data_IF_867245590761
#
_entry.id   IF_867245590761
#
_cell.length_a   1.000
_cell.length_b   1.000
_cell.length_c   1.000
_cell.angle_alpha   90.00
_cell.angle_beta   90.00
_cell.angle_gamma   90.00
#
_symmetry.space_group_name_H-M   'P 1'
#
loop_
_entity.id
_entity.type
_entity.pdbx_description
1 polymer ?
#
# COMPACT_ATOMS: atom_id res chain seq x y z
N UNK A 1 -29.65 41.97 33.82
CA UNK A 1 -28.57 40.38 33.79
C UNK A 1 -29.45 39.38 33.98
N UNK A 2 -28.75 38.64 32.56
CA UNK A 2 -28.57 37.51 33.10
C UNK A 2 -28.22 36.47 31.94
N UNK A 3 -26.62 36.60 32.35
CA UNK A 3 -25.80 35.50 31.19
C UNK A 3 -25.69 34.27 31.26
N UNK A 4 -27.04 33.56 30.86
CA UNK A 4 -26.55 31.78 31.14
C UNK A 4 -26.04 31.94 29.09
N UNK A 5 -24.92 31.93 29.52
CA UNK A 5 -23.52 30.68 28.37
C UNK A 5 -22.52 30.01 29.30
N UNK A 6 -23.54 28.52 28.80
CA UNK A 6 -22.77 27.54 29.82
C UNK A 6 -21.84 27.07 28.78
N UNK A 7 -20.81 27.61 29.32
CA UNK A 7 -19.43 26.13 29.39
C UNK A 7 -19.46 25.44 28.28
N UNK A 8 -19.33 25.76 27.09
CA UNK A 8 -18.91 24.70 26.20
C UNK A 8 -17.65 24.88 25.66
N UNK A 9 -16.39 25.38 26.21
CA UNK A 9 -15.54 25.73 25.47
C UNK A 9 -14.05 25.34 26.47
N UNK A 10 -14.21 23.66 26.85
CA UNK A 10 -12.99 23.69 27.64
C UNK A 10 -12.24 22.03 27.22
N UNK A 11 -12.66 21.15 25.84
CA UNK A 11 -12.10 20.19 25.54
C UNK A 11 -11.39 20.29 24.48
N UNK A 12 -11.27 21.54 23.46
CA UNK A 12 -10.82 21.29 22.51
C UNK A 12 -9.28 22.07 22.27
N UNK A 13 -9.21 22.72 23.44
CA UNK A 13 -7.94 23.69 23.26
C UNK A 13 -6.49 22.88 24.04
N UNK A 14 -6.58 21.65 24.55
CA UNK A 14 -5.84 21.12 25.63
C UNK A 14 -5.17 19.97 24.40
N UNK A 15 -5.81 19.30 23.86
CA UNK A 15 -5.26 18.60 22.02
C UNK A 15 -4.52 19.08 21.34
N UNK A 16 -4.47 19.94 21.46
CA UNK A 16 -4.05 20.89 20.13
C UNK A 16 -2.69 21.62 20.94
N UNK A 17 -2.51 21.82 22.30
CA UNK A 17 -1.72 22.05 22.85
C UNK A 17 -0.48 20.88 23.17
N UNK A 18 -0.99 19.60 23.84
CA UNK A 18 -0.12 18.46 23.68
C UNK A 18 0.29 18.19 22.30
N UNK A 19 -0.36 18.37 21.11
CA UNK A 19 0.32 18.03 19.97
C UNK A 19 1.49 18.78 19.25
N UNK A 20 1.44 20.23 19.63
CA UNK A 20 2.52 21.24 19.40
C UNK A 20 4.10 21.38 20.19
N UNK A 21 3.50 20.52 21.21
CA UNK A 21 4.79 20.49 22.25
C UNK A 21 5.22 19.02 21.92
N UNK A 22 4.82 17.90 21.64
CA UNK A 22 5.45 16.60 21.29
C UNK A 22 6.38 16.55 19.47
N UNK A 23 5.96 17.50 18.61
CA UNK A 23 6.69 17.68 17.54
C UNK A 23 7.77 18.54 17.69
N UNK A 24 7.92 19.71 18.54
CA UNK A 24 9.09 20.13 18.88
C UNK A 24 10.57 18.92 19.27
N UNK A 25 10.16 18.09 20.74
CA UNK A 25 11.05 16.96 20.59
C UNK A 25 11.59 15.92 19.72
N UNK A 26 10.84 15.87 18.77
CA UNK A 26 11.21 14.79 17.32
C UNK A 26 12.41 15.42 16.68
N UNK A 27 11.93 16.97 16.81
CA UNK A 27 12.84 17.85 15.82
C UNK A 27 14.49 17.87 15.88
N UNK A 28 14.51 17.75 17.36
CA UNK A 28 16.33 18.18 17.84
C UNK A 28 16.64 16.71 17.84
N UNK A 29 16.08 15.51 17.66
CA UNK A 29 17.00 14.45 17.77
C UNK A 29 17.00 13.49 16.82
N UNK A 30 16.43 14.39 15.34
CA UNK A 30 16.96 14.12 14.00
C UNK A 30 17.75 14.91 13.55
N UNK A 31 18.04 16.17 13.47
CA UNK A 31 19.00 17.02 13.29
C UNK A 31 20.77 17.09 13.53
N UNK A 32 20.43 16.24 14.01
CA UNK A 32 22.25 16.10 15.29
C UNK A 32 22.77 14.89 13.99
N UNK A 33 22.22 14.15 13.37
CA UNK A 33 22.17 12.61 13.04
C UNK A 33 23.29 13.33 11.36
N UNK A 34 22.74 14.53 10.50
CA UNK A 34 23.30 14.78 9.40
C UNK A 34 24.18 15.68 8.87
N UNK A 35 25.14 16.26 10.07
CA UNK A 35 26.32 17.14 10.14
C UNK A 35 28.11 15.82 10.72
N UNK A 36 28.16 15.20 9.43
CA UNK A 36 29.22 14.94 10.10
C UNK A 36 30.38 14.18 8.62
N UNK A 37 31.24 14.86 8.54
CA UNK A 37 32.36 14.65 7.46
C UNK A 37 32.25 13.69 6.36
N UNK A 38 33.04 14.49 5.13
CA UNK A 38 33.31 13.65 3.98
C UNK A 38 35.32 13.92 3.56
N UNK A 39 35.08 13.33 2.40
CA UNK A 39 36.13 12.82 1.64
C UNK A 39 37.28 11.80 1.79
N UNK A 40 37.53 11.37 0.25
CA UNK A 40 38.64 10.38 -0.39
C UNK A 40 37.78 8.89 -0.56
N UNK A 41 38.00 8.45 -1.86
CA UNK A 41 38.90 8.91 -3.10
C UNK A 41 38.50 7.77 -4.52
N UNK A 42 39.01 8.72 -5.33
CA UNK A 42 39.68 8.47 -6.60
C UNK A 42 39.35 7.09 -6.96
N UNK A 43 38.49 7.02 -8.37
CA UNK A 43 38.62 5.87 -9.61
C UNK A 43 39.54 4.79 -9.65
N UNK A 44 39.23 3.99 -10.44
CA UNK A 44 40.01 3.06 -11.55
C UNK A 44 38.59 2.97 -12.73
N UNK A 45 39.24 3.72 -14.01
CA UNK A 45 38.43 3.12 -15.28
C UNK A 45 39.08 1.19 -15.61
N UNK A 46 37.77 0.83 -15.95
CA UNK A 46 38.26 -0.44 -16.40
C UNK A 46 37.69 -0.44 -18.24
N UNK A 47 38.56 -0.50 -19.25
CA UNK A 47 38.54 -0.67 -20.42
C UNK A 47 38.71 -1.55 -20.94
N UNK A 48 37.67 -2.83 -21.43
CA UNK A 48 37.97 -3.48 -22.20
C UNK A 48 36.82 -4.15 -23.22
N UNK A 49 36.39 -3.70 -23.73
CA UNK A 49 37.42 -4.44 -25.58
C UNK A 49 36.19 -5.32 -25.79
N UNK A 50 35.77 -5.25 -27.31
CA UNK A 50 34.88 -5.66 -28.25
C UNK A 50 35.44 -7.22 -27.95
N UNK A 51 34.35 -8.16 -28.15
CA UNK A 51 33.78 -9.27 -29.19
C UNK A 51 32.43 -9.48 -29.11
N UNK A 52 31.93 -9.46 -30.52
CA UNK A 52 30.61 -10.35 -31.35
C UNK A 52 31.17 -11.32 -32.18
N UNK A 53 30.64 -12.16 -31.35
CA UNK A 53 30.65 -13.51 -32.79
C UNK A 53 29.18 -13.24 -33.03
N UNK A 54 28.95 -12.93 -34.61
CA UNK A 54 27.73 -13.44 -35.15
C UNK A 54 28.20 -14.88 -35.97
N UNK A 55 27.26 -15.36 -35.95
CA UNK A 55 27.31 -17.03 -35.96
C UNK A 55 26.08 -17.57 -36.24
N UNK A 56 25.27 -17.36 -37.01
CA UNK A 56 24.72 -18.48 -38.41
C UNK A 56 24.16 -19.76 -37.62
N UNK A 57 22.88 -19.70 -38.21
CA UNK A 57 22.23 -20.12 -38.08
C UNK A 57 22.40 -22.15 -38.29
N UNK A 58 21.55 -22.62 -37.39
CA UNK A 58 20.99 -23.73 -37.68
C UNK A 58 19.75 -24.80 -36.67
N UNK A 59 18.71 -24.66 -37.96
CA UNK A 59 16.88 -25.27 -37.36
C UNK A 59 17.56 -26.49 -37.23
N UNK A 60 17.46 -27.26 -36.21
CA UNK A 60 17.06 -28.29 -36.26
C UNK A 60 15.76 -28.30 -34.65
N UNK A 61 15.05 -29.37 -35.49
CA UNK A 61 13.47 -29.97 -34.24
C UNK A 61 13.94 -31.06 -33.37
N UNK A 62 13.12 -30.09 -32.28
CA UNK A 62 13.13 -31.32 -31.07
C UNK A 62 12.02 -30.40 -30.68
N UNK A 63 10.69 -31.47 -30.19
CA UNK A 63 9.31 -31.15 -29.29
C UNK A 63 9.69 -31.18 -27.82
N UNK A 64 9.03 -30.60 -27.17
CA UNK A 64 9.38 -30.61 -25.36
C UNK A 64 9.22 -31.86 -24.81
N UNK A 65 10.38 -31.99 -24.17
CA UNK A 65 9.95 -32.58 -23.28
C UNK A 65 10.01 -31.95 -22.00
N UNK A 66 8.17 -32.26 -21.40
CA UNK A 66 7.85 -31.80 -20.29
C UNK A 66 8.75 -32.88 -18.98
N UNK A 67 9.25 -31.93 -18.83
CA UNK A 67 10.25 -32.53 -17.42
C UNK A 67 9.55 -31.54 -16.29
N UNK A 68 8.40 -32.81 -15.51
CA UNK A 68 7.68 -32.22 -14.31
C UNK A 68 8.64 -32.38 -12.99
N UNK A 69 9.14 -31.61 -12.84
CA UNK A 69 9.68 -31.45 -11.45
C UNK A 69 8.91 -31.36 -10.45
N UNK A 70 8.35 -32.00 -9.84
CA UNK A 70 7.67 -32.10 -8.38
C UNK A 70 8.91 -31.58 -7.41
N UNK A 71 8.32 -30.26 -7.15
CA UNK A 71 8.70 -29.58 -5.06
C UNK A 71 7.47 -28.82 -4.88
N UNK A 72 6.88 -28.55 -4.27
CA UNK A 72 7.29 -28.99 -2.95
C UNK A 72 5.54 -28.69 -2.51
N UNK A 73 5.03 -29.63 -1.37
CA UNK A 73 3.53 -28.81 -1.04
C UNK A 73 3.48 -27.67 -0.55
N UNK A 74 2.78 -26.51 -1.47
CA UNK A 74 2.71 -25.38 -0.89
C UNK A 74 1.89 -25.35 0.47
N UNK A 75 2.74 -24.95 1.37
CA UNK A 75 2.78 -24.25 2.63
C UNK A 75 1.09 -23.65 2.76
N UNK A 76 -0.04 -25.15 2.96
CA UNK A 76 -1.28 -24.16 3.56
C UNK A 76 -1.12 -23.56 4.81
N UNK A 77 -0.83 -22.23 4.05
CA UNK A 77 -1.12 -20.94 5.33
C UNK A 77 -2.81 -21.28 6.02
N UNK A 78 -3.01 -21.57 6.66
CA UNK A 78 -4.36 -21.73 7.50
C UNK A 78 -4.72 -21.19 7.70
N UNK A 79 -5.82 -20.17 6.25
CA UNK A 79 -7.06 -18.97 6.40
C UNK A 79 -7.53 -19.87 7.50
N UNK A 80 -7.76 -19.41 8.94
CA UNK A 80 -8.81 -19.72 9.43
C UNK A 80 -10.13 -18.88 9.04
N UNK A 81 -10.69 -18.99 8.13
CA UNK A 81 -11.70 -18.83 7.44
C UNK A 81 -12.73 -18.35 9.03
N UNK A 82 -12.14 -17.03 10.22
CA UNK A 82 -13.12 -16.43 10.81
C UNK A 82 -14.09 -16.10 9.82
N UNK A 83 -15.26 -16.28 9.52
CA UNK A 83 -17.03 -15.69 9.33
C UNK A 83 -16.24 -14.27 9.78
N UNK A 84 -16.59 -12.97 8.43
CA UNK A 84 -16.15 -11.75 9.13
C UNK A 84 -17.33 -11.39 9.48
N UNK A 85 -17.50 -11.39 10.87
CA UNK A 85 -18.17 -10.28 11.47
C UNK A 85 -19.06 -9.02 10.36
N UNK A 86 -20.67 -9.29 10.72
CA UNK A 86 -21.53 -8.10 9.43
C UNK A 86 -21.11 -6.65 9.91
N UNK A 87 -20.11 -6.14 11.21
CA UNK A 87 -19.61 -5.06 11.65
C UNK A 87 -18.49 -5.41 11.03
N UNK A 88 -17.63 -5.84 10.88
CA UNK A 88 -15.97 -5.56 10.37
C UNK A 88 -16.14 -4.90 8.95
N UNK A 89 -15.04 -4.00 8.79
CA UNK A 89 -14.90 -3.20 7.76
C UNK A 89 -14.20 -4.39 6.93
N UNK A 90 -14.38 -4.60 5.40
CA UNK A 90 -14.42 -5.71 4.29
C UNK A 90 -13.49 -5.06 3.01
N UNK A 91 -12.73 -5.59 2.58
CA UNK A 91 -12.39 -5.01 1.08
C UNK A 91 -11.61 -6.68 0.59
N UNK A 92 -11.90 -6.45 -0.82
CA UNK A 92 -11.93 -7.21 -1.77
C UNK A 92 -11.32 -6.56 -3.50
N UNK A 93 -10.47 -7.83 -3.55
CA UNK A 93 -9.89 -7.25 -4.66
C UNK A 93 -10.32 -8.33 -6.06
N UNK A 94 -10.08 -8.05 -6.92
CA UNK A 94 -10.57 -8.65 -8.03
C UNK A 94 -10.39 -8.27 -9.73
N UNK A 95 -9.39 -8.64 -10.59
CA UNK A 95 -8.98 -10.04 -9.91
C UNK A 95 -7.65 -10.29 -9.04
N UNK A 96 -7.28 -10.85 -8.53
CA UNK A 96 -6.27 -10.75 -7.59
C UNK A 96 -4.50 -11.05 -8.56
N UNK A 97 -4.47 -11.40 -9.77
CA UNK A 97 -3.40 -11.41 -10.73
C UNK A 97 -3.64 -10.97 -11.66
N UNK A 98 -2.92 -9.99 -12.24
CA UNK A 98 -3.18 -9.42 -13.55
C UNK A 98 -2.10 -8.50 -14.17
N UNK A 99 -2.11 -8.27 -15.47
CA UNK A 99 -1.09 -7.75 -16.50
C UNK A 99 -0.65 -6.39 -15.80
N UNK A 100 0.61 -5.98 -16.18
CA UNK A 100 0.86 -4.25 -16.03
C UNK A 100 -0.33 -3.71 -16.77
N UNK A 101 -0.40 -2.76 -15.75
CA UNK A 101 -1.68 -1.16 -16.49
C UNK A 101 -3.30 -2.49 -16.10
N UNK A 102 -3.01 -3.85 -15.80
CA UNK A 102 -4.49 -3.58 -15.71
C UNK A 102 -5.19 -3.61 -14.56
N UNK A 103 -6.76 -3.76 -15.09
CA UNK A 103 -7.80 -2.62 -14.32
C UNK A 103 -7.27 -3.97 -12.93
N UNK A 104 -8.19 -3.37 -11.52
CA UNK A 104 -8.01 -4.17 -10.14
C UNK A 104 -9.13 -3.26 -9.58
N UNK A 105 -10.40 -3.83 -9.57
CA UNK A 105 -11.43 -3.60 -8.82
C UNK A 105 -11.43 -3.94 -7.51
N UNK A 106 -11.09 -2.91 -6.46
CA UNK A 106 -11.51 -2.78 -4.96
C UNK A 106 -12.92 -2.45 -4.37
N UNK A 107 -13.46 -3.48 -3.99
CA UNK A 107 -15.04 -3.51 -3.15
C UNK A 107 -14.88 -3.84 -2.01
N UNK A 108 -15.91 -3.03 -1.35
CA UNK A 108 -15.92 -3.60 0.03
C UNK A 108 -17.28 -2.99 1.32
N UNK A 109 -17.24 -3.15 2.03
CA UNK A 109 -18.35 -2.25 3.37
C UNK A 109 -17.72 -1.59 4.09
N UNK A 110 -17.64 -0.52 5.31
CA UNK A 110 -17.10 -0.41 6.42
C UNK A 110 -18.60 0.37 6.84
N UNK A 111 -19.12 -0.92 7.52
CA UNK A 111 -20.24 -0.58 8.29
C UNK A 111 -20.66 0.84 9.58
N UNK A 112 -19.11 1.02 10.21
CA UNK A 112 -19.00 2.02 10.87
C UNK A 112 -19.18 3.70 10.68
N UNK A 113 -18.87 3.73 9.12
CA UNK A 113 -19.29 5.06 8.23
C UNK A 113 -20.23 5.10 7.52
N UNK A 114 -20.92 5.99 7.50
CA UNK A 114 -22.18 6.47 6.96
C UNK A 114 -22.10 6.67 5.21
N UNK A 115 -22.68 6.84 4.74
CA UNK A 115 -22.75 7.66 3.48
C UNK A 115 -22.18 8.56 3.36
N UNK A 116 -21.34 9.02 2.28
CA UNK A 116 -20.68 10.47 1.34
C UNK A 116 -19.37 10.81 2.38
N UNK A 117 -18.72 9.46 2.77
CA UNK A 117 -17.11 9.66 3.54
C UNK A 117 -16.60 9.34 2.41
N UNK A 118 -15.32 9.92 2.59
CA UNK A 118 -14.25 9.99 1.13
C UNK A 118 -13.50 8.50 2.02
N UNK A 119 -13.06 7.88 1.09
CA UNK A 119 -12.14 6.68 1.43
C UNK A 119 -10.92 6.85 0.08
N UNK A 120 -9.73 7.04 1.13
CA UNK A 120 -7.95 7.07 0.12
C UNK A 120 -7.50 5.73 0.30
N UNK A 121 -7.58 5.34 -1.01
CA UNK A 121 -6.82 4.04 -1.08
C UNK A 121 -5.44 4.24 -1.31
N UNK A 122 -4.86 3.40 -0.37
CA UNK A 122 -3.13 3.16 -0.06
C UNK A 122 -2.89 2.40 -0.54
N UNK A 123 -1.57 2.03 -0.97
CA UNK A 123 -0.46 1.45 -1.41
C UNK A 123 0.33 0.95 -0.51
N UNK A 124 1.06 -0.03 -0.01
CA UNK A 124 1.87 -0.75 0.68
C UNK A 124 3.32 -0.49 -0.04
N UNK A 125 4.33 0.89 0.25
CA UNK A 125 5.51 0.94 -0.15
C UNK A 125 6.63 0.90 0.78
N UNK A 126 7.57 0.14 0.39
CA UNK A 126 8.69 -0.05 1.17
C UNK A 126 8.78 -0.10 2.95
N UNK A 127 7.27 -0.57 2.90
CA UNK A 127 6.58 -1.19 4.44
C UNK A 127 5.87 0.28 5.27
N UNK A 128 5.63 0.89 4.19
CA UNK A 128 5.28 2.03 4.46
C UNK A 128 3.75 2.19 4.04
N UNK A 129 2.78 2.95 4.58
CA UNK A 129 1.03 3.13 3.78
C UNK A 129 1.50 4.42 2.88
N UNK A 130 1.38 4.73 1.45
CA UNK A 130 1.33 5.53 0.87
C UNK A 130 -0.05 5.72 -0.04
N UNK A 131 -0.25 7.20 0.17
CA UNK A 131 -1.43 7.34 -0.64
C UNK A 131 -1.74 7.19 -2.23
N UNK A 132 -2.27 6.12 -3.07
CA UNK A 132 -2.38 5.83 -4.35
C UNK A 132 -3.51 6.88 -4.80
N UNK A 133 -3.19 7.18 -6.28
CA UNK A 133 -3.97 8.84 -6.65
C UNK A 133 -5.52 8.31 -7.24
N UNK A 134 -6.46 7.29 -6.31
CA UNK A 134 -7.47 7.06 -5.96
C UNK A 134 -7.88 7.11 -5.38
N UNK A 135 -9.39 7.31 -5.19
CA UNK A 135 -10.42 8.16 -3.76
C UNK A 135 -11.51 7.23 -4.13
N UNK A 136 -12.42 6.59 -3.37
CA UNK A 136 -13.51 6.40 -3.43
C UNK A 136 -14.90 7.48 -2.30
N UNK A 137 -16.23 7.01 -2.32
CA UNK A 137 -17.17 7.38 -1.46
C UNK A 137 -18.37 6.20 -0.81
N UNK A 138 -18.40 6.56 0.39
CA UNK A 138 -19.21 5.15 1.11
C UNK A 138 -20.42 5.82 0.39
N UNK A 139 -21.49 4.80 -0.37
CA UNK A 139 -22.88 4.68 -0.17
C UNK A 139 -23.90 3.97 1.02
N UNK A 140 -25.16 3.68 1.50
CA UNK A 140 -25.56 3.28 2.37
C UNK A 140 -25.02 2.19 2.30
N UNK A 141 -25.25 2.05 3.61
CA UNK A 141 -24.34 0.99 4.83
C UNK A 141 -22.68 0.97 4.74
N UNK A 142 -22.29 1.75 4.33
CA UNK A 142 -20.36 2.00 4.42
C UNK A 142 -19.69 1.37 3.14
N UNK A 143 -21.31 0.88 2.27
CA UNK A 143 -20.20 0.07 1.05
C UNK A 143 -19.29 0.85 -0.07
N UNK A 144 -18.68 0.42 -0.49
CA UNK A 144 -17.76 1.06 -1.62
C UNK A 144 -17.16 0.37 -2.34
N UNK A 145 -16.89 0.82 -3.82
CA UNK A 145 -16.66 0.61 -5.41
C UNK A 145 -15.28 1.69 -5.75
N UNK A 146 -14.00 1.12 -6.26
CA UNK A 146 -13.58 1.72 -7.26
C UNK A 146 -12.05 0.86 -7.80
N UNK A 147 -11.36 1.33 -8.23
CA UNK A 147 -10.64 0.34 -9.56
C UNK A 147 -9.38 0.98 -9.20
N UNK A 148 -8.23 0.61 -9.30
CA UNK A 148 -6.53 0.96 -9.62
C UNK A 148 -5.87 0.47 -10.76
N UNK A 149 -4.77 0.91 -11.49
CA UNK A 149 -3.99 0.00 -12.18
C UNK A 149 -2.98 0.77 -11.81
N UNK A 150 -2.00 -0.25 -11.96
CA UNK A 150 -0.38 -0.06 -11.65
C UNK A 150 0.90 -0.46 -12.41
N UNK A 151 1.46 0.26 -12.74
CA UNK A 151 2.71 -0.73 -13.62
C UNK A 151 3.48 -1.35 -12.53
N UNK A 152 3.22 -1.16 -10.98
CA UNK A 152 4.71 -1.91 -10.45
C UNK A 152 3.98 -3.28 -10.16
N UNK A 153 5.23 -4.41 -10.66
CA UNK A 153 5.23 -5.78 -10.72
C UNK A 153 5.45 -6.16 -9.62
N UNK A 154 4.96 -7.68 -9.41
CA UNK A 154 5.08 -8.42 -8.28
C UNK A 154 4.00 -8.02 -7.19
N UNK A 155 4.16 -8.51 -6.05
CA UNK A 155 3.35 -8.42 -4.79
C UNK A 155 3.01 -6.76 -4.76
N UNK A 156 1.44 -6.41 -5.11
CA UNK A 156 1.08 -5.00 -4.22
C UNK A 156 -0.20 -5.30 -3.44
N UNK A 157 -0.20 -4.81 -1.96
CA UNK A 157 -0.72 -4.39 -1.45
C UNK A 157 -1.79 -3.40 -1.08
N UNK A 158 -3.29 -3.45 -0.97
CA UNK A 158 -3.72 -2.17 -1.08
C UNK A 158 -4.81 -2.36 0.29
N UNK A 159 -5.11 -1.38 0.79
CA UNK A 159 -6.06 -0.74 1.77
C UNK A 159 -6.55 0.39 1.27
N UNK A 160 -8.19 0.16 1.96
CA UNK A 160 -8.53 1.67 1.89
C UNK A 160 -8.55 2.52 3.12
N UNK A 161 -8.44 3.99 3.19
CA UNK A 161 -8.61 4.95 4.47
C UNK A 161 -9.36 5.74 4.38
N UNK A 162 -10.68 6.08 5.39
CA UNK A 162 -11.38 6.84 5.71
C UNK A 162 -10.68 8.74 6.36
N UNK A 163 -10.88 9.71 4.80
CA UNK A 163 -10.20 10.45 5.30
C UNK A 163 -10.62 11.07 6.82
N UNK A 164 -11.63 11.08 7.52
CA UNK A 164 -12.33 12.03 7.85
C UNK A 164 -11.62 10.93 9.81
N UNK A 165 -11.46 9.96 9.65
CA UNK A 165 -11.39 8.71 10.74
C UNK A 165 -9.94 8.55 10.71
N UNK A 166 -9.16 8.41 9.26
CA UNK A 166 -8.11 7.27 9.79
C UNK A 166 -8.19 5.92 9.83
N UNK A 167 -9.49 5.33 10.14
CA UNK A 167 -9.75 4.26 10.12
C UNK A 167 -9.55 3.56 8.79
N UNK A 168 -9.52 2.70 8.99
CA UNK A 168 -8.88 1.30 7.53
C UNK A 168 -9.58 0.05 7.24
N UNK A 169 -9.54 -0.42 6.28
CA UNK A 169 -10.11 -1.74 5.79
C UNK A 169 -8.53 -2.60 6.06
N UNK A 170 -8.98 -4.13 6.43
CA UNK A 170 -8.04 -4.91 5.96
C UNK A 170 -7.55 -4.67 4.28
N UNK A 171 -6.11 -5.37 4.48
CA UNK A 171 -4.91 -5.42 3.53
C UNK A 171 -5.62 -6.54 2.22
N UNK A 172 -5.68 -6.22 1.30
CA UNK A 172 -5.53 -6.71 0.36
C UNK A 172 -4.34 -7.19 -1.01
N UNK A 173 -3.98 -8.21 -1.31
CA UNK A 173 -2.88 -8.70 -2.03
C UNK A 173 -3.40 -8.86 -3.46
N UNK A 174 -2.62 -8.23 -4.43
CA UNK A 174 -2.95 -8.80 -5.56
C UNK A 174 -1.63 -8.70 -6.41
N UNK A 175 -1.11 -9.40 -7.11
CA UNK A 175 -0.20 -10.17 -8.39
C UNK A 175 -0.19 -9.46 -9.44
N UNK A 176 1.23 -8.32 -9.89
CA UNK A 176 1.03 -7.86 -11.19
C UNK A 176 2.13 -8.40 -11.58
N UNK A 177 2.12 -8.84 -13.00
CA UNK A 177 3.39 -9.37 -13.59
C UNK A 177 3.15 -10.44 -14.80
#
# INVERSE_FOLDING_TARGET
MDFDQDSNHGRRNRTVVFSVLGLVTIGVLLGLLVGGLGLAAVRTVDVGSDDSPTSQASEESDEPTSDATDTEPTEDETTTTVEPDESDATLVASPTEVGSYEEIDLSGSFPELGPGVTLQVQRRESGTWTDFPVTATTGEGGTFATFVQTGVLGTNKFRMMALDTGETTPTVKVEVG
#
